data_IF_338090039078
#
_entry.id   IF_338090039078
#
_cell.length_a   1.000
_cell.length_b   1.000
_cell.length_c   1.000
_cell.angle_alpha   90.00
_cell.angle_beta   90.00
_cell.angle_gamma   90.00
#
_symmetry.space_group_name_H-M   'P 1'
#
loop_
_entity.id
_entity.type
_entity.pdbx_description
1 polymer ?
#
# COMPACT_ATOMS: atom_id res chain seq x y z
N UNK A 1 6.36 22.40 -32.70
CA UNK A 1 6.23 20.66 -33.38
C UNK A 1 6.93 19.80 -32.25
N UNK A 2 6.56 18.78 -32.40
CA UNK A 2 6.81 17.24 -31.35
C UNK A 2 7.45 16.31 -32.07
N UNK A 3 8.50 16.70 -32.10
CA UNK A 3 9.05 14.79 -32.70
C UNK A 3 10.27 14.05 -31.99
N UNK A 4 9.65 12.81 -32.06
CA UNK A 4 10.18 11.69 -31.44
C UNK A 4 9.61 10.04 -32.20
N UNK A 5 10.43 9.59 -32.20
CA UNK A 5 10.22 7.78 -32.97
C UNK A 5 8.87 7.78 -32.26
N UNK A 6 8.69 7.23 -31.05
CA UNK A 6 7.70 6.51 -30.66
C UNK A 6 6.52 7.91 -29.86
N UNK A 7 5.51 8.03 -29.95
CA UNK A 7 4.95 8.89 -29.05
C UNK A 7 3.81 7.83 -28.56
N UNK A 8 3.46 8.02 -27.24
CA UNK A 8 2.17 7.37 -26.22
C UNK A 8 1.47 8.51 -25.79
N UNK A 9 0.16 8.45 -26.10
CA UNK A 9 -0.77 9.20 -26.18
C UNK A 9 -1.92 8.74 -25.23
N UNK A 10 -2.02 9.76 -23.90
CA UNK A 10 -3.33 9.53 -23.17
C UNK A 10 -3.89 11.51 -23.16
N UNK A 11 -5.11 11.51 -23.33
CA UNK A 11 -5.72 12.31 -23.18
C UNK A 11 -5.74 13.70 -21.79
N UNK A 12 -6.03 12.57 -21.06
CA UNK A 12 -6.05 13.24 -19.58
C UNK A 12 -5.28 11.75 -18.69
N UNK A 13 -4.17 12.01 -18.19
CA UNK A 13 -3.37 11.60 -17.02
C UNK A 13 -4.14 11.57 -15.49
N UNK A 14 -4.49 11.42 -14.83
CA UNK A 14 -4.86 11.51 -13.44
C UNK A 14 -4.00 11.29 -12.14
N UNK A 15 -4.14 11.21 -11.23
CA UNK A 15 -3.34 10.88 -10.00
C UNK A 15 -3.20 9.38 -9.99
N UNK A 16 -3.99 8.55 -9.93
CA UNK A 16 -4.66 7.41 -10.24
C UNK A 16 -5.07 6.84 -10.89
N UNK A 17 -4.88 5.16 -11.67
CA UNK A 17 -5.91 4.87 -12.97
C UNK A 17 -5.23 4.16 -13.39
N UNK A 18 -6.04 3.06 -14.29
CA UNK A 18 -5.49 1.86 -15.09
C UNK A 18 -4.71 2.25 -15.96
N UNK A 19 -5.06 3.51 -16.70
CA UNK A 19 -4.45 3.98 -17.62
C UNK A 19 -3.01 4.65 -17.66
N UNK A 20 -3.28 5.30 -16.48
CA UNK A 20 -1.42 6.08 -15.81
C UNK A 20 -0.83 5.10 -15.56
N UNK A 21 -1.13 3.52 -15.00
CA UNK A 21 -0.36 2.84 -15.24
C UNK A 21 0.29 2.39 -16.21
N UNK A 22 -1.25 1.78 -16.94
CA UNK A 22 -0.21 1.78 -18.83
C UNK A 22 1.02 2.26 -19.29
N UNK A 23 1.01 3.71 -19.42
CA UNK A 23 1.44 4.41 -19.47
C UNK A 23 2.79 4.59 -18.73
N UNK A 24 2.61 4.56 -17.97
CA UNK A 24 4.08 4.06 -16.97
C UNK A 24 4.77 3.22 -17.40
N UNK A 25 4.14 1.61 -17.19
CA UNK A 25 4.98 0.93 -17.46
C UNK A 25 5.18 0.40 -18.96
N UNK A 26 4.45 1.15 -19.57
CA UNK A 26 5.00 0.79 -21.37
C UNK A 26 6.20 1.86 -21.62
N UNK A 27 6.32 2.80 -20.63
CA UNK A 27 7.40 4.24 -20.63
C UNK A 27 8.97 3.56 -20.14
N UNK A 28 8.55 2.81 -18.94
CA UNK A 28 9.50 2.38 -17.95
C UNK A 28 10.33 1.40 -18.58
N UNK A 29 9.12 0.64 -19.49
CA UNK A 29 10.00 -1.14 -19.97
C UNK A 29 10.77 -0.51 -20.91
N UNK A 30 10.13 0.48 -21.81
CA UNK A 30 10.81 0.97 -23.29
C UNK A 30 11.40 2.02 -23.68
N UNK A 31 11.99 3.16 -22.05
CA UNK A 31 12.84 3.73 -22.27
C UNK A 31 13.71 4.27 -22.82
N UNK A 32 14.52 3.06 -23.27
CA UNK A 32 15.70 2.79 -24.19
C UNK A 32 15.02 3.05 -25.46
N UNK A 33 14.21 3.01 -25.76
CA UNK A 33 13.64 3.80 -27.47
C UNK A 33 13.57 5.37 -27.29
N UNK A 34 13.44 5.58 -28.39
CA UNK A 34 12.67 7.07 -28.62
C UNK A 34 11.54 7.12 -28.50
N UNK A 35 10.78 7.45 -27.36
CA UNK A 35 9.52 7.52 -26.49
C UNK A 35 9.66 9.06 -26.27
N UNK A 36 8.17 9.11 -26.21
CA UNK A 36 7.80 10.33 -25.06
C UNK A 36 6.36 10.60 -25.37
N UNK A 37 5.45 10.63 -24.10
CA UNK A 37 4.10 11.17 -23.66
C UNK A 37 4.08 12.32 -24.23
N UNK A 38 2.62 12.42 -24.61
CA UNK A 38 2.00 13.52 -25.01
C UNK A 38 0.71 13.60 -24.35
N UNK A 39 0.23 14.52 -23.76
CA UNK A 39 -1.09 14.81 -23.18
C UNK A 39 -2.04 16.39 -22.89
N UNK A 40 -3.66 15.84 -22.91
CA UNK A 40 -3.67 17.19 -22.36
C UNK A 40 -4.03 18.18 -21.39
N UNK A 41 -3.93 16.75 -20.67
CA UNK A 41 -3.62 17.15 -18.95
C UNK A 41 -2.93 16.34 -17.97
N UNK A 42 -2.29 16.39 -17.28
CA UNK A 42 -1.62 15.65 -16.25
C UNK A 42 -1.57 16.23 -15.42
N UNK A 43 -1.43 15.41 -13.97
CA UNK A 43 -1.03 15.08 -12.44
C UNK A 43 0.46 15.34 -12.34
N UNK A 44 -0.08 16.33 -11.84
CA UNK A 44 1.85 16.89 -11.25
C UNK A 44 2.85 15.86 -10.86
N UNK A 45 2.72 14.93 -9.99
CA UNK A 45 3.03 13.44 -9.56
C UNK A 45 3.27 12.11 -10.63
N UNK A 46 2.51 12.31 -10.96
CA UNK A 46 2.18 11.41 -12.55
C UNK A 46 3.72 11.94 -13.57
N UNK A 47 3.78 13.49 -13.75
CA UNK A 47 4.71 14.19 -15.12
C UNK A 47 5.96 14.16 -14.33
N UNK A 48 6.31 14.35 -13.19
CA UNK A 48 7.52 14.20 -12.27
C UNK A 48 8.15 12.08 -12.64
N UNK A 49 6.93 11.88 -12.23
CA UNK A 49 7.60 10.11 -12.26
C UNK A 49 7.75 9.40 -14.07
N UNK A 50 7.08 10.10 -14.82
CA UNK A 50 7.12 10.02 -16.21
C UNK A 50 8.87 10.53 -16.91
N UNK A 51 8.93 11.76 -16.34
CA UNK A 51 9.98 12.60 -16.72
C UNK A 51 11.40 11.78 -15.88
N UNK A 52 11.69 11.27 -15.61
CA UNK A 52 12.38 9.80 -14.79
C UNK A 52 13.12 9.41 -16.27
N UNK A 53 12.06 8.76 -17.08
CA UNK A 53 11.92 7.89 -18.16
C UNK A 53 11.79 8.25 -19.45
N UNK A 54 10.90 9.53 -20.23
CA UNK A 54 11.35 10.55 -21.14
C UNK A 54 10.47 11.55 -21.17
N UNK A 55 10.46 12.36 -22.03
CA UNK A 55 9.59 13.60 -22.12
C UNK A 55 8.10 13.85 -22.17
N UNK A 56 7.74 14.23 -21.64
CA UNK A 56 6.03 14.66 -21.47
C UNK A 56 5.32 16.33 -22.10
N UNK A 57 4.93 16.02 -22.86
CA UNK A 57 4.66 17.38 -23.52
C UNK A 57 2.88 17.82 -23.18
N UNK A 58 2.87 18.87 -23.38
CA UNK A 58 1.65 18.70 -22.88
C UNK A 58 0.95 19.89 -24.59
N UNK A 59 -0.04 18.96 -24.97
CA UNK A 59 -0.11 19.27 -26.29
C UNK A 59 -1.04 20.59 -26.53
N UNK A 60 -0.67 21.62 -27.44
CA UNK A 60 -1.12 22.60 -27.87
C UNK A 60 -1.33 22.92 -29.14
N UNK A 61 -2.30 21.52 -29.98
CA UNK A 61 -2.01 21.61 -31.36
C UNK A 61 -1.17 21.51 -32.27
N UNK A 62 -0.11 21.59 -31.88
CA UNK A 62 1.44 21.67 -32.42
C UNK A 62 1.25 20.03 -33.09
N UNK A 63 1.56 20.05 -34.85
CA UNK A 63 2.01 19.03 -35.54
C UNK A 63 3.03 17.60 -34.68
N UNK A 64 2.57 16.31 -34.63
CA UNK A 64 3.31 15.72 -34.54
C UNK A 64 3.92 14.70 -35.54
N UNK A 65 5.61 14.63 -35.74
CA UNK A 65 5.97 14.11 -36.69
C UNK A 65 6.77 12.68 -35.62
N UNK A 66 6.46 11.28 -35.96
CA UNK A 66 6.70 10.39 -35.57
C UNK A 66 6.45 9.16 -36.64
N UNK A 67 7.40 7.92 -36.40
CA UNK A 67 6.62 6.69 -36.94
C UNK A 67 5.95 5.81 -36.33
N UNK A 68 5.55 5.85 -34.98
CA UNK A 68 4.34 5.18 -33.99
C UNK A 68 3.56 6.04 -33.25
N UNK A 69 3.00 6.07 -33.18
CA UNK A 69 1.66 6.71 -31.85
C UNK A 69 0.69 5.49 -31.52
N UNK A 70 0.68 5.36 -30.03
CA UNK A 70 -0.51 4.69 -29.28
C UNK A 70 -0.93 5.57 -28.83
N UNK A 71 -2.32 5.69 -29.16
CA UNK A 71 -3.33 6.42 -28.06
C UNK A 71 -4.37 5.53 -27.27
N UNK A 72 -4.71 6.56 -26.24
CA UNK A 72 -5.19 5.68 -25.02
C UNK A 72 -6.55 6.03 -25.30
N UNK A 73 -7.84 5.08 -26.05
CA UNK A 73 -9.23 5.33 -26.37
C UNK A 73 -9.18 6.94 -26.98
N UNK A 74 -8.77 8.05 -26.90
CA UNK A 74 -9.35 9.29 -27.80
C UNK A 74 -8.28 9.65 -29.12
N UNK A 75 -8.70 8.89 -30.14
CA UNK A 75 -7.95 9.41 -31.45
C UNK A 75 -8.29 10.79 -32.33
N UNK A 76 -8.36 11.84 -31.39
CA UNK A 76 -8.70 13.25 -32.28
C UNK A 76 -7.34 13.62 -31.95
N UNK A 77 -6.58 13.37 -31.28
CA UNK A 77 -4.63 13.72 -31.66
C UNK A 77 -4.32 13.52 -33.04
N UNK A 78 -4.57 12.24 -34.05
CA UNK A 78 -4.75 11.64 -34.75
C UNK A 78 -4.49 12.69 -36.15
N UNK A 79 -5.20 13.88 -35.81
CA UNK A 79 -5.53 14.87 -37.00
C UNK A 79 -4.09 15.72 -37.28
N UNK A 80 -3.47 15.62 -35.65
CA UNK A 80 -1.83 16.00 -36.05
C UNK A 80 -0.92 15.82 -35.99
N UNK A 81 -0.84 14.28 -36.40
CA UNK A 81 0.03 12.80 -36.58
C UNK A 81 0.20 13.10 -38.24
N UNK A 82 1.45 13.04 -38.38
CA UNK A 82 2.08 13.30 -39.65
C UNK A 82 1.41 11.49 -40.44
N UNK A 83 1.24 11.27 -42.04
CA UNK A 83 0.09 10.71 -42.49
C UNK A 83 1.05 9.34 -42.61
N UNK A 84 2.45 9.26 -42.60
CA UNK A 84 2.84 8.03 -42.57
C UNK A 84 3.42 7.13 -41.17
N UNK A 85 2.98 7.91 -40.33
CA UNK A 85 3.08 7.40 -39.10
C UNK A 85 2.03 5.75 -38.68
N UNK A 86 2.70 5.12 -37.78
CA UNK A 86 1.58 3.57 -37.63
C UNK A 86 0.70 4.21 -36.43
N UNK A 87 -0.07 4.21 -36.39
CA UNK A 87 -1.40 4.80 -35.18
C UNK A 87 -1.64 3.37 -34.55
N UNK A 88 -1.67 3.08 -33.22
CA UNK A 88 -2.45 2.86 -32.54
C UNK A 88 -3.21 2.95 -31.85
N UNK A 89 -4.30 2.06 -31.05
CA UNK A 89 -5.23 2.75 -30.51
C UNK A 89 -5.54 1.37 -29.14
N UNK A 90 -4.92 2.04 -27.97
CA UNK A 90 -5.58 0.63 -26.95
C UNK A 90 -6.78 1.04 -26.40
N UNK A 91 -7.24 -0.27 -26.38
CA UNK A 91 -8.84 -0.49 -25.46
C UNK A 91 -8.47 -1.49 -24.22
N UNK A 92 -8.75 -0.70 -23.38
CA UNK A 92 -8.33 -1.33 -21.88
C UNK A 92 -9.81 -1.24 -20.91
N UNK A 93 -10.82 -1.67 -21.73
CA UNK A 93 -11.69 -1.98 -21.28
C UNK A 93 -12.90 -3.16 -21.76
N UNK A 94 -13.35 -3.74 -20.66
CA UNK A 94 -14.33 -4.86 -21.42
C UNK A 94 -15.92 -4.87 -22.04
N UNK A 95 -15.81 -5.03 -23.15
CA UNK A 95 -17.35 -4.89 -23.91
C UNK A 95 -18.20 -5.46 -23.47
N UNK A 96 -18.26 -6.25 -22.67
CA UNK A 96 -19.61 -7.50 -22.28
C UNK A 96 -20.75 -6.49 -21.74
N UNK A 97 -20.76 -5.45 -21.12
CA UNK A 97 -21.79 -4.55 -20.10
C UNK A 97 -22.19 -2.97 -21.25
N UNK A 98 -22.95 -3.14 -22.03
CA UNK A 98 -23.28 -2.05 -22.49
C UNK A 98 -23.45 -0.60 -21.88
N UNK A 99 -24.19 -0.77 -20.49
CA UNK A 99 -25.24 0.01 -20.08
C UNK A 99 -23.45 1.06 -19.13
N UNK A 100 -22.70 0.28 -18.84
CA UNK A 100 -21.12 0.97 -18.17
C UNK A 100 -20.02 2.04 -19.46
N UNK A 101 -20.57 1.77 -20.49
CA UNK A 101 -19.45 2.43 -21.60
C UNK A 101 -20.06 3.78 -21.84
N UNK A 102 -18.95 4.78 -21.79
CA UNK A 102 -19.99 6.63 -22.25
C UNK A 102 -19.70 6.57 -23.83
N UNK A 103 -19.19 5.06 -24.46
CA UNK A 103 -19.59 5.40 -26.10
C UNK A 103 -18.59 4.33 -26.31
N UNK A 104 -19.58 3.28 -27.77
CA UNK A 104 -18.53 2.88 -28.67
C UNK A 104 -17.44 3.87 -29.37
N UNK A 105 -15.94 3.46 -29.25
CA UNK A 105 -15.30 4.30 -30.02
C UNK A 105 -15.66 4.57 -31.56
N UNK A 106 -15.83 5.68 -32.15
CA UNK A 106 -15.86 6.10 -33.48
C UNK A 106 -14.55 4.83 -34.22
N UNK A 107 -15.10 4.57 -35.44
CA UNK A 107 -13.65 3.48 -36.13
C UNK A 107 -12.84 4.85 -36.54
N UNK A 108 -11.71 5.21 -36.58
CA UNK A 108 -10.79 5.54 -37.42
C UNK A 108 -9.92 4.68 -37.79
N UNK A 109 -10.02 5.23 -39.71
CA UNK A 109 -9.78 3.96 -40.47
C UNK A 109 -7.72 4.00 -40.23
N UNK A 110 -7.15 5.39 -39.74
CA UNK A 110 -5.25 5.14 -39.77
C UNK A 110 -5.26 4.70 -38.64
N UNK A 111 -5.89 3.77 -37.44
CA UNK A 111 -5.82 2.94 -36.27
C UNK A 111 -5.98 1.73 -36.36
N UNK A 112 -5.07 0.82 -36.06
CA UNK A 112 -4.90 -0.57 -35.07
C UNK A 112 -5.19 -0.94 -34.05
N UNK A 113 -6.89 -1.35 -33.49
CA UNK A 113 -6.79 -1.18 -32.26
C UNK A 113 -6.16 -2.55 -30.97
N UNK A 114 -5.43 -2.46 -30.20
CA UNK A 114 -4.82 -3.04 -29.37
C UNK A 114 -5.88 -3.35 -28.39
N UNK A 115 -6.09 -4.90 -28.17
CA UNK A 115 -6.94 -5.48 -26.84
C UNK A 115 -5.85 -6.14 -26.35
N UNK A 116 -6.30 -6.24 -24.81
CA UNK A 116 -5.53 -6.18 -23.89
C UNK A 116 -5.41 -8.34 -23.78
N UNK A 117 -7.03 -8.65 -24.19
CA UNK A 117 -6.79 -9.95 -23.98
C UNK A 117 -7.46 -10.80 -25.15
N UNK A 118 -7.50 -12.25 -25.49
CA UNK A 118 -8.50 -12.56 -26.46
C UNK A 118 -9.83 -12.61 -26.20
N UNK A 119 -10.58 -12.67 -24.93
CA UNK A 119 -11.63 -12.18 -25.03
C UNK A 119 -12.39 -10.81 -24.91
N UNK A 120 -11.51 -9.72 -24.90
CA UNK A 120 -11.68 -8.50 -24.85
C UNK A 120 -11.65 -8.32 -26.32
N UNK A 121 -10.84 -8.55 -27.48
CA UNK A 121 -10.39 -8.56 -28.45
C UNK A 121 -12.04 -9.22 -29.34
N UNK A 122 -12.29 -10.26 -28.81
CA UNK A 122 -13.39 -10.88 -29.52
C UNK A 122 -14.92 -9.74 -28.65
N UNK A 123 -14.89 -9.57 -27.75
CA UNK A 123 -16.16 -8.67 -27.39
C UNK A 123 -16.18 -7.37 -28.42
N UNK A 124 -14.83 -6.49 -28.26
CA UNK A 124 -14.80 -5.62 -29.35
C UNK A 124 -15.34 -5.43 -30.44
N UNK A 125 -14.67 -6.64 -31.01
CA UNK A 125 -15.18 -7.25 -32.67
C UNK A 125 -16.43 -7.49 -32.48
N UNK A 126 -17.49 -7.50 -32.01
CA UNK A 126 -18.61 -8.32 -31.60
C UNK A 126 -19.61 -6.62 -31.32
N UNK A 127 -19.08 -5.92 -30.80
CA UNK A 127 -19.97 -4.77 -30.34
C UNK A 127 -19.98 -3.42 -31.38
N UNK A 128 -18.36 -3.48 -32.15
CA UNK A 128 -17.86 -2.63 -33.03
C UNK A 128 -17.88 -2.65 -34.37
N UNK A 129 -17.75 -3.93 -34.69
CA UNK A 129 -17.72 -5.10 -35.73
C UNK A 129 -16.30 -4.39 -36.25
N UNK A 130 -15.38 -3.62 -35.95
CA UNK A 130 -14.33 -3.61 -36.11
C UNK A 130 -13.33 -4.43 -36.17
N UNK A 131 -12.35 -4.68 -37.33
CA UNK A 131 -11.60 -6.14 -37.43
C UNK A 131 -10.18 -6.07 -37.83
N UNK A 132 -9.97 -4.65 -37.61
CA UNK A 132 -8.67 -3.86 -37.31
C UNK A 132 -8.09 -4.14 -36.25
N UNK A 133 -7.67 -5.37 -35.10
CA UNK A 133 -7.55 -5.24 -34.27
C UNK A 133 -5.79 -6.31 -33.77
N UNK A 134 -5.30 -5.81 -33.24
CA UNK A 134 -4.15 -6.77 -32.42
C UNK A 134 -4.05 -7.09 -31.33
N UNK A 135 -3.50 -8.30 -30.63
CA UNK A 135 -3.52 -8.67 -29.35
C UNK A 135 -2.15 -8.45 -28.74
N UNK A 136 -2.33 -7.34 -27.89
CA UNK A 136 -0.92 -6.96 -26.87
C UNK A 136 -1.51 -6.53 -25.66
N UNK A 137 -0.83 -7.54 -24.71
CA UNK A 137 -1.60 -7.60 -23.00
C UNK A 137 -0.63 -6.17 -22.52
N UNK A 138 -0.88 -5.88 -21.21
CA UNK A 138 -0.68 -4.65 -21.04
C UNK A 138 0.98 -5.01 -20.36
N UNK A 139 2.02 -3.97 -20.44
CA UNK A 139 3.23 -4.16 -20.28
C UNK A 139 3.19 -4.44 -18.93
N UNK A 140 3.83 -5.44 -17.64
CA UNK A 140 4.39 -5.18 -16.62
C UNK A 140 5.53 -5.97 -16.53
N UNK A 141 6.86 -5.42 -15.60
CA UNK A 141 8.07 -5.88 -15.31
C UNK A 141 7.83 -5.46 -14.02
N UNK A 142 7.47 -6.76 -13.13
CA UNK A 142 7.87 -7.06 -11.81
C UNK A 142 9.34 -6.69 -11.41
N UNK A 143 9.60 -5.42 -10.80
CA UNK A 143 10.74 -5.71 -10.04
C UNK A 143 11.00 -6.50 -9.16
N UNK A 144 11.79 -7.33 -8.84
CA UNK A 144 11.89 -8.55 -7.55
C UNK A 144 12.43 -7.60 -6.84
N UNK A 145 11.92 -5.98 -6.16
CA UNK A 145 12.58 -5.47 -5.36
C UNK A 145 11.32 -5.53 -4.07
N UNK A 146 11.07 -6.58 -3.74
CA UNK A 146 10.26 -6.51 -2.82
C UNK A 146 10.93 -5.60 -1.73
N UNK A 147 9.77 -4.37 -1.10
CA UNK A 147 10.56 -3.35 0.26
C UNK A 147 10.76 -4.09 1.11
N UNK A 148 11.94 -4.13 1.75
CA UNK A 148 11.99 -4.34 3.35
C UNK A 148 10.68 -3.52 4.14
N UNK A 149 10.72 -5.07 4.90
CA UNK A 149 9.26 -4.28 5.81
C UNK A 149 9.83 -3.77 7.21
N UNK A 150 9.98 -2.82 7.45
CA UNK A 150 10.16 -2.48 8.86
C UNK A 150 9.17 -1.97 9.46
N UNK A 151 8.80 -2.28 11.15
CA UNK A 151 7.86 -2.24 12.09
C UNK A 151 8.41 -1.88 13.36
N UNK A 152 7.64 -0.52 13.65
CA UNK A 152 8.05 -0.30 15.00
C UNK A 152 6.40 -0.36 15.92
N UNK A 153 6.64 -0.38 17.17
CA UNK A 153 5.16 -0.54 17.77
C UNK A 153 5.58 0.38 18.94
N UNK A 154 5.76 1.84 19.43
CA UNK A 154 6.72 2.55 20.18
C UNK A 154 6.02 3.74 20.02
N UNK A 155 6.37 4.79 21.63
CA UNK A 155 5.91 6.50 21.89
C UNK A 155 7.03 7.43 21.33
N UNK A 156 7.69 6.87 20.50
CA UNK A 156 8.46 7.94 20.04
C UNK A 156 9.20 9.38 20.69
N UNK A 157 9.41 8.75 22.31
CA UNK A 157 9.79 10.24 22.81
C UNK A 157 11.13 9.35 23.15
N UNK A 158 11.99 10.56 23.45
CA UNK A 158 13.13 10.74 23.72
C UNK A 158 13.84 9.15 24.11
N UNK A 159 13.34 8.88 25.29
CA UNK A 159 13.78 7.82 25.80
C UNK A 159 14.20 6.45 24.96
N UNK A 160 12.73 6.91 24.14
CA UNK A 160 11.86 5.64 22.87
C UNK A 160 13.27 5.71 21.59
N UNK A 161 13.84 7.32 21.56
CA UNK A 161 14.76 7.32 20.45
C UNK A 161 13.95 8.01 19.17
N UNK A 162 12.90 8.64 18.66
CA UNK A 162 12.66 9.38 17.89
C UNK A 162 13.73 10.13 16.98
N UNK A 163 15.13 10.47 17.29
CA UNK A 163 15.97 10.74 17.13
C UNK A 163 16.97 9.91 16.06
N UNK A 164 16.94 8.72 16.62
CA UNK A 164 17.85 7.23 15.86
C UNK A 164 16.81 6.90 15.06
N UNK A 165 15.68 6.70 15.06
CA UNK A 165 14.67 6.57 14.16
C UNK A 165 15.04 7.28 12.90
N UNK A 166 14.82 8.01 13.47
CA UNK A 166 14.72 9.48 11.70
C UNK A 166 16.47 9.09 11.54
N UNK A 167 17.03 8.59 11.69
CA UNK A 167 18.93 8.25 11.77
C UNK A 167 18.58 7.65 10.88
N UNK A 168 18.33 6.08 11.15
CA UNK A 168 18.14 4.75 10.18
C UNK A 168 17.47 5.21 9.32
N UNK A 169 16.04 5.90 9.33
CA UNK A 169 15.34 6.21 7.87
C UNK A 169 16.12 6.96 6.67
N UNK A 170 17.04 8.38 7.35
CA UNK A 170 17.83 8.76 6.30
C UNK A 170 19.02 7.75 5.79
N UNK A 171 19.50 7.23 6.53
CA UNK A 171 20.66 6.14 5.98
C UNK A 171 19.68 5.16 5.32
N UNK A 172 18.55 4.82 5.31
CA UNK A 172 18.00 4.00 4.34
C UNK A 172 18.44 4.79 3.16
N UNK A 173 17.18 5.63 3.39
CA UNK A 173 17.37 6.65 2.37
C UNK A 173 18.68 7.01 0.90
N UNK A 174 19.68 7.00 1.48
CA UNK A 174 21.26 7.57 1.10
C UNK A 174 21.60 6.08 0.61
N UNK A 175 21.32 4.97 0.98
CA UNK A 175 21.87 3.68 0.60
C UNK A 175 21.00 3.08 -0.47
N UNK A 176 19.84 4.14 -0.90
CA UNK A 176 19.20 3.95 -2.33
C UNK A 176 18.47 2.18 -1.84
N UNK A 177 18.14 2.19 -0.01
CA UNK A 177 17.46 1.02 0.07
C UNK A 177 15.81 0.96 0.33
N UNK A 178 15.17 0.14 -1.00
CA UNK A 178 13.77 0.02 -0.94
C UNK A 178 13.18 -0.92 0.32
N UNK A 179 12.67 0.31 0.77
CA UNK A 179 11.99 -0.33 2.34
C UNK A 179 10.50 0.24 2.45
N UNK A 180 9.62 -0.48 3.26
CA UNK A 180 8.63 0.34 3.56
C UNK A 180 8.75 0.38 4.86
N UNK A 181 8.37 1.25 5.95
CA UNK A 181 8.26 1.35 7.78
C UNK A 181 6.92 1.81 8.45
N UNK A 182 6.38 0.64 9.00
CA UNK A 182 5.03 0.59 9.86
C UNK A 182 5.30 1.18 11.27
N UNK A 183 4.94 2.31 11.55
CA UNK A 183 5.53 2.76 12.72
C UNK A 183 4.06 2.98 13.74
N UNK A 184 3.91 2.20 14.65
CA UNK A 184 2.25 2.06 15.56
C UNK A 184 2.86 3.27 16.64
N UNK A 185 2.17 3.71 16.57
CA UNK A 185 2.12 5.19 17.59
C UNK A 185 0.83 5.73 18.18
N UNK A 186 1.26 6.48 19.34
CA UNK A 186 -0.17 7.56 19.31
C UNK A 186 0.39 9.18 18.71
N UNK A 187 -1.21 9.55 18.85
CA UNK A 187 -1.39 10.57 17.93
C UNK A 187 -0.46 12.09 18.40
N UNK A 188 0.00 11.95 19.33
CA UNK A 188 0.80 12.66 20.17
C UNK A 188 1.47 13.32 19.69
N UNK A 189 2.11 12.67 18.17
CA UNK A 189 3.55 12.79 17.90
C UNK A 189 3.73 13.31 16.51
N UNK A 190 2.43 13.60 16.20
CA UNK A 190 1.98 13.94 14.64
C UNK A 190 3.51 15.20 14.30
N UNK A 191 4.08 15.79 15.11
CA UNK A 191 4.99 16.88 14.48
C UNK A 191 6.38 16.21 14.78
N UNK A 192 6.89 14.95 14.73
CA UNK A 192 8.11 14.21 14.43
C UNK A 192 8.18 14.14 12.95
N UNK A 193 9.89 14.81 12.69
CA UNK A 193 10.38 14.83 11.16
C UNK A 193 10.32 13.54 10.32
N UNK A 194 10.23 12.00 11.25
CA UNK A 194 10.01 10.95 10.70
C UNK A 194 9.05 11.10 9.56
N UNK A 195 7.84 11.51 10.22
CA UNK A 195 6.69 11.77 9.13
C UNK A 195 6.80 12.15 7.85
N UNK A 196 7.65 12.84 7.72
CA UNK A 196 7.99 13.72 6.07
C UNK A 196 8.27 12.99 5.32
N UNK A 197 9.53 11.34 6.22
CA UNK A 197 9.60 9.94 4.59
C UNK A 197 8.37 9.60 4.27
N UNK A 198 8.47 9.16 3.39
CA UNK A 198 7.41 8.93 1.87
C UNK A 198 7.10 7.38 2.64
N UNK A 199 8.46 6.79 2.42
CA UNK A 199 8.57 5.34 2.81
C UNK A 199 8.38 5.20 4.49
N UNK A 200 7.78 5.74 5.48
CA UNK A 200 7.60 5.38 7.02
C UNK A 200 5.95 5.87 6.67
N UNK A 201 5.25 5.24 7.24
CA UNK A 201 3.60 4.69 7.56
C UNK A 201 3.46 5.10 8.64
N UNK A 202 2.94 5.79 9.40
CA UNK A 202 1.84 5.52 10.97
C UNK A 202 1.02 5.09 10.49
N UNK A 203 0.63 4.52 11.75
CA UNK A 203 -0.08 3.84 12.45
C UNK A 203 -0.93 4.20 13.44
N UNK A 204 -2.06 4.06 13.55
CA UNK A 204 -2.75 4.30 15.19
C UNK A 204 -2.31 3.04 15.96
N UNK A 205 -2.03 3.36 17.18
CA UNK A 205 -1.83 2.42 18.18
C UNK A 205 -3.07 1.65 18.26
N UNK A 206 -2.61 0.29 18.30
CA UNK A 206 -3.66 -0.51 18.29
C UNK A 206 -3.58 -1.69 19.53
N UNK A 207 -4.23 -2.79 19.80
CA UNK A 207 -3.71 -3.58 20.73
C UNK A 207 -3.25 -4.93 20.53
N UNK A 208 -3.88 -5.02 19.29
CA UNK A 208 -3.15 -6.72 18.23
C UNK A 208 -1.68 -6.08 17.15
N UNK A 209 -1.30 -4.71 17.86
CA UNK A 209 -0.19 -4.16 16.68
C UNK A 209 1.01 -5.87 16.37
N UNK A 210 1.31 -6.12 17.00
CA UNK A 210 2.08 -7.34 17.48
C UNK A 210 1.55 -8.49 16.26
N UNK A 211 0.67 -8.70 15.84
CA UNK A 211 0.25 -9.56 14.88
C UNK A 211 0.48 -9.07 13.72
N UNK A 212 1.18 -8.18 13.42
CA UNK A 212 1.68 -7.32 11.90
C UNK A 212 2.81 -7.67 12.05
N UNK A 213 3.86 -8.08 13.38
CA UNK A 213 5.75 -8.31 13.53
C UNK A 213 5.44 -9.69 11.86
N UNK A 214 4.67 -10.13 12.26
CA UNK A 214 4.79 -11.81 11.67
C UNK A 214 5.31 -10.89 9.86
N UNK A 215 5.00 -10.15 9.22
CA UNK A 215 5.42 -9.63 8.12
C UNK A 215 6.04 -9.31 7.68
N UNK A 216 7.00 -8.41 8.94
CA UNK A 216 8.18 -7.89 9.08
C UNK A 216 9.30 -8.43 8.98
N UNK A 217 10.20 -7.76 8.35
CA UNK A 217 11.61 -8.32 7.92
C UNK A 217 12.11 -7.90 8.65
N UNK A 218 12.16 -6.96 10.07
CA UNK A 218 12.74 -6.27 11.05
C UNK A 218 11.98 -5.47 11.79
N UNK A 219 12.42 -5.52 12.99
CA UNK A 219 11.30 -5.05 14.09
C UNK A 219 12.42 -3.92 14.58
N UNK A 220 12.02 -2.58 14.66
CA UNK A 220 13.35 -1.53 15.00
C UNK A 220 13.03 -0.71 16.14
N UNK A 221 13.02 -0.68 17.06
CA UNK A 221 13.03 -0.05 18.10
C UNK A 221 14.37 0.62 18.88
N UNK A 222 15.47 1.41 18.65
CA UNK A 222 16.21 1.88 18.90
C UNK A 222 16.03 2.32 20.11
N UNK A 223 15.34 2.22 21.41
CA UNK A 223 15.03 2.91 22.63
C UNK A 223 16.76 2.87 23.49
N UNK A 224 17.17 3.50 24.09
CA UNK A 224 18.22 3.85 24.79
C UNK A 224 17.79 3.53 26.72
N UNK A 225 16.84 3.28 26.48
CA UNK A 225 16.49 2.65 28.29
C UNK A 225 14.75 1.97 28.33
N UNK A 226 15.15 0.64 28.37
CA UNK A 226 14.22 -0.40 28.73
C UNK A 226 14.31 -1.40 30.27
N UNK A 227 13.61 -1.73 30.49
CA UNK A 227 13.30 -2.37 31.63
C UNK A 227 13.34 -4.11 30.64
N UNK A 228 12.45 -4.56 30.76
CA UNK A 228 11.83 -5.51 29.50
C UNK A 228 11.24 -5.61 28.68
N UNK A 229 11.34 -5.08 27.45
CA UNK A 229 10.26 -4.88 26.11
C UNK A 229 9.40 -5.86 25.74
N UNK A 230 8.77 -5.81 25.97
CA UNK A 230 7.39 -7.01 25.16
C UNK A 230 7.80 -6.29 23.48
N UNK A 231 7.90 -5.65 23.05
CA UNK A 231 8.28 -5.38 22.07
C UNK A 231 9.18 -6.24 20.94
N UNK A 232 10.47 -6.58 21.81
CA UNK A 232 11.75 -7.41 21.68
C UNK A 232 10.83 -8.57 21.93
N UNK A 233 10.59 -8.87 22.71
CA UNK A 233 9.94 -10.37 23.23
C UNK A 233 9.15 -11.01 22.20
N UNK A 234 8.13 -10.28 22.20
CA UNK A 234 7.53 -10.68 20.72
C UNK A 234 7.71 -10.99 19.21
N UNK A 235 8.66 -9.70 19.01
CA UNK A 235 9.16 -9.68 17.84
C UNK A 235 10.15 -11.17 17.49
N UNK A 236 11.57 -11.18 18.88
CA UNK A 236 11.64 -12.60 18.93
C UNK A 236 11.10 -13.91 18.61
N UNK A 237 10.31 -14.09 19.66
CA UNK A 237 8.96 -15.45 19.62
C UNK A 237 8.74 -15.61 18.32
N UNK A 238 8.46 -14.47 17.43
CA UNK A 238 8.12 -14.93 15.99
C UNK A 238 8.81 -15.02 15.14
N UNK A 239 10.86 -15.00 15.75
CA UNK A 239 11.19 -15.62 14.46
C UNK A 239 11.58 -13.91 14.09
N UNK A 240 11.60 -12.66 14.19
CA UNK A 240 11.84 -11.82 13.66
C UNK A 240 12.68 -10.65 14.12
N UNK A 241 14.14 -10.66 13.59
CA UNK A 241 14.97 -10.19 14.04
C UNK A 241 14.86 -8.32 14.96
N UNK A 242 15.57 -8.37 15.73
CA UNK A 242 15.98 -6.97 15.83
C UNK A 242 16.91 -5.42 15.18
N UNK A 243 16.48 -4.50 15.17
CA UNK A 243 17.28 -3.52 15.32
C UNK A 243 16.92 -2.90 16.22
N UNK A 244 18.28 -2.84 17.27
CA UNK A 244 18.43 -1.89 19.03
C UNK A 244 19.32 -1.31 18.95
N UNK A 245 19.37 -0.27 19.82
CA UNK A 245 20.60 -0.07 21.00
C UNK A 245 21.08 -1.38 21.98
N UNK A 246 22.34 -1.37 22.34
CA UNK A 246 22.97 -2.50 23.18
C UNK A 246 22.33 -2.15 24.85
N UNK A 247 21.37 -2.64 25.39
CA UNK A 247 21.19 -2.73 26.67
C UNK A 247 21.96 -3.68 27.85
N UNK A 248 21.90 -3.23 28.98
CA UNK A 248 23.00 -4.16 29.98
C UNK A 248 21.94 -5.74 30.09
N UNK A 249 20.63 -5.90 30.13
CA UNK A 249 19.66 -6.65 30.30
C UNK A 249 19.77 -7.66 28.96
N UNK A 250 20.01 -7.02 28.11
CA UNK A 250 20.25 -7.95 26.99
C UNK A 250 20.63 -9.72 27.26
N UNK A 251 21.50 -9.83 27.53
CA UNK A 251 22.77 -11.46 27.85
C UNK A 251 21.13 -11.95 28.47
N UNK A 252 20.96 -11.30 29.56
CA UNK A 252 20.11 -12.59 30.30
C UNK A 252 18.70 -12.94 29.52
N UNK A 253 18.05 -11.95 28.47
CA UNK A 253 17.10 -12.31 27.45
C UNK A 253 17.30 -12.48 26.57
N UNK A 254 18.80 -13.34 26.13
CA UNK A 254 19.30 -13.85 24.83
C UNK A 254 18.92 -12.87 24.03
N UNK A 255 18.94 -11.78 23.89
CA UNK A 255 19.41 -10.68 22.49
C UNK A 255 20.64 -10.64 22.41
N UNK A 256 20.85 -10.66 21.18
CA UNK A 256 22.47 -11.12 20.82
C UNK A 256 22.85 -10.48 19.44
N UNK A 257 23.97 -9.55 19.12
CA UNK A 257 24.51 -9.33 18.12
C UNK A 257 24.63 -10.04 17.35
N UNK A 258 24.47 -9.41 15.39
CA UNK A 258 24.59 -10.86 14.70
C UNK A 258 23.96 -12.19 14.89
N UNK A 259 23.40 -12.46 15.75
CA UNK A 259 22.43 -13.93 15.62
C UNK A 259 21.29 -13.59 15.82
N UNK A 260 20.56 -12.73 16.46
CA UNK A 260 18.72 -12.08 16.64
C UNK A 260 18.49 -10.86 16.61
N UNK A 261 19.77 -9.77 16.50
CA UNK A 261 19.55 -8.80 16.66
C UNK A 261 20.48 -7.38 15.72
N UNK A 262 20.82 -6.80 15.48
CA UNK A 262 21.55 -5.94 14.91
C UNK A 262 21.86 -4.27 15.81
N UNK A 263 23.18 -4.05 16.34
CA UNK A 263 23.26 -3.44 17.56
C UNK A 263 23.80 -1.92 16.94
N UNK A 264 22.85 -0.97 16.95
CA UNK A 264 23.31 -0.25 17.00
C UNK A 264 24.37 0.87 17.88
N UNK A 265 25.47 1.49 17.86
CA UNK A 265 26.34 1.79 19.05
C UNK A 265 25.62 3.53 18.95
N UNK A 266 25.53 3.93 20.49
CA UNK A 266 24.96 4.89 21.11
C UNK A 266 25.12 6.31 20.27
N UNK A 267 26.35 6.49 19.68
CA UNK A 267 26.82 7.84 19.16
C UNK A 267 26.47 7.30 17.56
N UNK A 268 25.80 6.62 16.95
CA UNK A 268 25.43 5.92 15.51
C UNK A 268 26.56 5.72 14.96
N UNK A 269 27.69 5.57 15.25
CA UNK A 269 28.72 4.90 14.42
C UNK A 269 29.18 4.40 13.59
N UNK A 270 28.54 3.11 13.84
CA UNK A 270 28.04 1.94 12.85
C UNK A 270 26.89 1.89 12.07
N UNK A 271 25.91 2.96 12.09
CA UNK A 271 24.78 3.32 11.26
C UNK A 271 24.53 2.39 10.28
N UNK A 272 25.73 3.17 9.54
CA UNK A 272 25.91 2.48 7.53
C UNK A 272 26.22 1.11 7.42
N UNK A 273 26.73 0.01 8.65
CA UNK A 273 26.54 -0.91 8.73
C UNK A 273 25.72 -1.97 9.00
N UNK A 274 24.82 -1.27 9.99
CA UNK A 274 23.87 -1.92 10.29
C UNK A 274 22.78 -2.20 9.35
N UNK A 275 22.36 -0.86 8.78
CA UNK A 275 21.59 -0.59 7.47
C UNK A 275 21.96 -1.46 6.21
N UNK A 276 23.17 -1.55 5.89
CA UNK A 276 23.90 -2.15 4.92
C UNK A 276 23.96 -3.51 5.14
N UNK A 277 23.25 -4.30 6.52
CA UNK A 277 23.11 -5.41 6.64
C UNK A 277 21.51 -5.74 6.78
N UNK A 278 20.94 -4.94 7.05
CA UNK A 278 19.29 -5.08 7.04
C UNK A 278 18.95 -5.68 5.57
N UNK A 279 19.72 -5.47 4.90
CA UNK A 279 19.17 -5.89 3.58
C UNK A 279 19.27 -7.28 3.43
N UNK A 280 19.76 -8.57 4.40
CA UNK A 280 20.07 -9.84 4.86
C UNK A 280 19.10 -10.06 6.06
N UNK A 281 17.83 -10.07 6.37
CA UNK A 281 17.02 -10.40 7.92
C UNK A 281 18.27 -11.42 7.91
N UNK A 282 17.95 -11.67 9.65
CA UNK A 282 18.70 -13.10 10.51
C UNK A 282 17.38 -13.87 10.29
N UNK A 283 18.26 -15.31 9.99
CA UNK A 283 17.67 -16.76 10.65
C UNK A 283 17.71 -17.22 11.95
N UNK A 284 16.86 -17.41 12.69
CA UNK A 284 17.52 -17.52 14.05
C UNK A 284 16.47 -18.41 14.85
N UNK A 285 16.62 -19.12 15.57
CA UNK A 285 15.44 -19.98 16.61
C UNK A 285 15.57 -18.90 18.18
N UNK A 286 14.69 -18.77 18.60
CA UNK A 286 14.28 -17.72 19.70
C UNK A 286 13.54 -19.12 20.88
N UNK A 287 14.00 -19.52 21.94
CA UNK A 287 13.25 -20.27 23.06
C UNK A 287 12.81 -19.08 24.22
N UNK A 288 11.68 -18.77 24.09
CA UNK A 288 10.97 -18.34 25.17
C UNK A 288 11.29 -18.49 26.44
N UNK A 289 11.88 -17.60 26.62
CA UNK A 289 11.92 -16.84 28.48
C UNK A 289 10.88 -17.06 29.32
N UNK A 290 11.36 -18.46 29.97
CA UNK A 290 9.66 -18.54 31.34
C UNK A 290 10.41 -17.59 32.66
N UNK A 291 8.89 -16.85 32.65
CA UNK A 291 8.88 -16.33 33.83
C UNK A 291 8.96 -17.00 34.88
N UNK A 292 8.76 -16.33 35.82
CA UNK A 292 8.67 -17.62 37.22
C UNK A 292 7.89 -16.97 38.49
N UNK A 293 6.71 -16.19 38.09
CA UNK A 293 5.41 -15.72 38.44
C UNK A 293 4.33 -16.68 39.49
N UNK A 294 4.82 -17.55 39.06
CA UNK A 294 4.44 -19.21 39.84
C UNK A 294 4.72 -19.41 41.07
N UNK A 295 6.28 -18.56 41.53
CA UNK A 295 6.68 -18.70 42.56
C UNK A 295 6.20 -17.42 43.83
N UNK A 296 5.76 -16.60 42.99
CA UNK A 296 5.27 -15.62 43.86
C UNK A 296 3.82 -15.72 44.07
N UNK A 297 3.27 -15.92 42.70
CA UNK A 297 1.98 -16.42 43.19
C UNK A 297 1.00 -16.89 44.12
N UNK A 298 0.04 -16.55 44.65
CA UNK A 298 -0.32 -17.86 45.92
C UNK A 298 -1.35 -19.35 44.97
N UNK A 299 -0.97 -20.18 45.16
CA UNK A 299 -1.81 -21.29 43.97
C UNK A 299 -2.80 -21.26 45.19
N UNK A 300 -3.77 -21.16 44.44
CA UNK A 300 -5.22 -21.01 44.70
C UNK A 300 -6.12 -21.03 43.52
N UNK A 301 -7.31 -21.88 43.76
CA UNK A 301 -8.31 -21.70 42.94
C UNK A 301 -8.78 -20.35 41.58
N UNK A 302 -9.06 -20.32 41.02
CA UNK A 302 -9.42 -19.15 39.96
C UNK A 302 -10.81 -18.75 40.49
N UNK A 303 -11.07 -17.49 41.27
CA UNK A 303 -12.10 -17.33 41.64
C UNK A 303 -12.79 -16.17 41.03
N UNK A 304 -12.45 -16.18 39.62
CA UNK A 304 -13.00 -15.43 38.18
C UNK A 304 -13.73 -16.34 37.10
N UNK A 305 -14.84 -16.05 37.11
CA UNK A 305 -16.00 -16.99 36.20
C UNK A 305 -15.58 -15.47 35.31
N UNK A 306 -14.72 -16.61 33.91
CA UNK A 306 -14.94 -15.46 32.55
C UNK A 306 -16.65 -15.79 32.27
N UNK A 307 -17.46 -14.85 32.52
CA UNK A 307 -18.80 -13.91 32.20
C UNK A 307 -18.67 -14.25 30.37
N UNK A 308 -19.42 -15.33 30.04
CA UNK A 308 -19.23 -15.35 28.61
C UNK A 308 -19.70 -14.09 28.26
N UNK A 309 -19.23 -13.04 27.34
CA UNK A 309 -19.71 -12.08 26.51
C UNK A 309 -21.01 -12.53 26.29
N UNK A 310 -22.10 -12.01 26.83
CA UNK A 310 -23.42 -12.51 25.90
C UNK A 310 -23.39 -11.80 24.75
N UNK A 311 -23.87 -12.27 23.41
CA UNK A 311 -23.60 -11.56 22.06
C UNK A 311 -25.34 -11.90 21.78
N UNK A 312 -26.07 -10.97 21.04
CA UNK A 312 -27.09 -11.18 20.68
C UNK A 312 -26.91 -10.41 19.17
N UNK A 313 -28.16 -11.67 18.21
CA UNK A 313 -28.82 -11.47 17.09
C UNK A 313 -29.28 -10.38 16.48
N UNK A 314 -28.92 -9.09 16.27
CA UNK A 314 -30.31 -8.31 15.89
C UNK A 314 -30.36 -7.79 14.36
N UNK A 315 -31.38 -7.04 14.03
CA UNK A 315 -31.87 -6.84 12.91
C UNK A 315 -32.01 -5.38 12.66
N UNK A 316 -31.23 -4.51 11.60
CA UNK A 316 -31.08 -3.13 11.37
C UNK A 316 -32.32 -2.75 11.16
N UNK A 317 -33.16 -1.58 12.19
CA UNK A 317 -34.23 -0.71 11.53
C UNK A 317 -33.89 0.13 10.52
N UNK A 318 -34.84 0.44 9.68
CA UNK A 318 -35.04 1.06 8.60
C UNK A 318 -34.13 2.89 9.51
N UNK A 319 -34.05 3.43 10.65
CA UNK A 319 -33.38 4.58 11.49
C UNK A 319 -31.95 4.46 10.91
N UNK A 320 -31.04 3.26 10.57
CA UNK A 320 -29.74 3.41 9.88
C UNK A 320 -29.64 4.31 8.70
N UNK A 321 -30.58 4.01 7.73
CA UNK A 321 -30.92 4.38 6.23
C UNK A 321 -31.66 5.61 6.51
N UNK A 322 -32.85 6.17 7.29
CA UNK A 322 -33.17 7.53 7.28
C UNK A 322 -32.40 8.80 8.03
N UNK A 323 -31.37 8.51 8.89
CA UNK A 323 -30.25 9.01 9.40
C UNK A 323 -29.15 9.50 8.85
N UNK A 324 -29.02 8.40 7.45
CA UNK A 324 -27.40 7.92 6.74
C UNK A 324 -26.61 7.73 7.37
N UNK A 325 -26.68 7.18 8.34
CA UNK A 325 -25.20 6.70 9.94
C UNK A 325 -25.30 5.53 9.16
N UNK A 326 -23.67 5.95 9.26
CA UNK A 326 -22.96 4.32 9.03
C UNK A 326 -22.34 4.18 10.38
N UNK A 327 -22.55 2.79 10.51
CA UNK A 327 -22.09 1.75 11.57
C UNK A 327 -20.85 2.03 11.74
N UNK A 328 -20.66 2.35 12.73
CA UNK A 328 -18.47 2.24 13.22
C UNK A 328 -17.91 0.63 13.10
N UNK A 329 -18.53 -0.06 13.53
CA UNK A 329 -17.80 -1.25 13.63
C UNK A 329 -18.39 -2.16 12.22
N UNK A 330 -19.39 -2.17 11.57
CA UNK A 330 -19.80 -2.68 10.48
C UNK A 330 -18.73 -1.78 9.21
N UNK A 331 -18.78 -0.82 9.04
CA UNK A 331 -17.87 0.44 8.54
C UNK A 331 -18.54 0.90 7.49
N UNK A 332 -20.34 0.26 6.97
CA UNK A 332 -21.40 1.12 6.30
C UNK A 332 -22.44 0.98 6.98
N UNK A 333 -23.86 1.16 6.42
CA UNK A 333 -24.94 1.82 6.48
C UNK A 333 -25.86 0.36 6.47
N UNK A 334 -26.23 -0.23 7.54
CA UNK A 334 -26.81 -1.85 7.34
C UNK A 334 -28.22 -1.37 6.94
N UNK A 335 -28.75 -2.68 5.88
CA UNK A 335 -30.28 -2.34 5.11
C UNK A 335 -31.07 -2.55 6.09
N UNK A 336 -32.25 -1.89 5.92
CA UNK A 336 -33.33 -2.76 7.10
C UNK A 336 -33.34 -4.00 6.69
N UNK A 337 -33.44 -5.03 7.68
CA UNK A 337 -33.68 -6.18 7.92
C UNK A 337 -32.68 -6.81 7.56
N UNK A 338 -31.24 -6.26 7.75
CA UNK A 338 -30.25 -7.12 8.09
C UNK A 338 -29.74 -7.08 9.40
N UNK A 339 -28.80 -8.55 9.53
CA UNK A 339 -28.98 -9.76 10.72
C UNK A 339 -27.64 -9.21 10.87
N UNK A 340 -27.14 -8.83 12.49
CA UNK A 340 -25.72 -8.79 12.39
C UNK A 340 -25.46 -9.27 14.12
N UNK A 341 -24.57 -9.59 14.75
CA UNK A 341 -24.49 -10.20 16.27
C UNK A 341 -23.10 -8.61 16.75
N UNK A 342 -23.63 -8.13 17.89
CA UNK A 342 -23.49 -6.75 18.65
C UNK A 342 -23.00 -7.82 20.21
N UNK A 343 -22.32 -7.34 21.64
CA UNK A 343 -22.30 -7.55 22.49
C UNK A 343 -23.08 -6.72 23.59
N UNK A 344 -23.44 -6.82 24.42
CA UNK A 344 -24.32 -5.98 25.44
C UNK A 344 -24.05 -4.51 25.24
N UNK A 345 -23.31 -4.06 25.70
CA UNK A 345 -22.63 -2.68 25.34
C UNK A 345 -22.90 -1.99 23.99
N UNK A 346 -22.77 -2.95 23.31
CA UNK A 346 -23.21 -1.71 21.91
C UNK A 346 -24.63 -2.12 21.58
N UNK A 347 -25.38 -3.31 22.05
CA UNK A 347 -26.59 -3.78 21.99
C UNK A 347 -27.30 -2.39 22.78
N UNK A 348 -27.61 -1.68 24.26
CA UNK A 348 -27.83 -0.59 24.99
C UNK A 348 -27.61 0.18 24.02
N UNK A 349 -26.51 0.46 23.68
CA UNK A 349 -26.26 2.13 22.37
C UNK A 349 -27.15 1.75 21.85
N UNK A 350 -27.31 0.55 20.58
CA UNK A 350 -28.24 0.55 19.17
C UNK A 350 -29.65 0.97 19.90
N UNK A 351 -29.77 0.16 20.76
CA UNK A 351 -31.53 0.17 21.07
C UNK A 351 -31.70 1.37 21.67
N UNK A 352 -30.88 1.93 22.24
CA UNK A 352 -31.45 3.48 22.76
C UNK A 352 -31.49 4.62 21.66
N UNK A 353 -30.70 4.46 20.41
CA UNK A 353 -31.24 5.08 19.43
C UNK A 353 -32.29 4.71 18.43
N UNK A 354 -32.79 3.32 18.81
CA UNK A 354 -34.19 2.85 18.04
C UNK A 354 -33.65 2.20 16.83
N UNK A 355 -32.39 2.11 16.07
CA UNK A 355 -31.55 1.15 15.24
C UNK A 355 -32.24 -0.52 15.15
N UNK A 356 -32.00 -0.93 16.08
CA UNK A 356 -32.51 -2.44 15.91
C UNK A 356 -33.21 -2.81 16.63
N UNK A 357 -33.72 -4.41 16.65
CA UNK A 357 -34.31 -5.07 17.35
C UNK A 357 -33.67 -6.38 17.35
N UNK A 358 -33.52 -6.93 18.87
CA UNK A 358 -33.09 -7.97 19.28
C UNK A 358 -33.82 -9.19 18.94
N UNK A 359 -33.22 -10.25 18.13
CA UNK A 359 -33.69 -11.67 17.41
C UNK A 359 -33.27 -12.50 18.34
N UNK A 360 -31.98 -12.88 18.64
CA UNK A 360 -31.69 -13.59 19.67
C UNK A 360 -30.43 -13.13 20.96
N UNK A 361 -30.43 -14.24 21.64
CA UNK A 361 -29.26 -13.96 22.41
C UNK A 361 -28.60 -15.66 22.18
N UNK A 362 -27.39 -15.20 21.71
CA UNK A 362 -26.07 -16.06 21.53
C UNK A 362 -24.98 -16.45 22.17
#
# INVERSE_FOLDING_TARGET
>A
MIKHDNIIYARDIHAIGGVETYVYELVKKYHKYDIAVVTKKIDQKQKERLEEYCRVYIHKAEPIDCKVIITNWDTSILDYVCKDAKCYTGIHTDYSNKDEYRGIPKDNPRTTYICITQDSKKKFEKVTGIKRTILCRNPMELENDKPLLLMSATRLTDIKDGGRTIAIANELDRQGINYLWFIFTTNEYEKNKIWQNPNVVHLQNRLDANKFFEKADWVVQPSICEGDSYTYREALYRGIPLIVCELGYFKEIGIKDNENALFLKEDLSNIKDVVKRMQKPLKFNFEPIKDTYDKILAKGKSRYVQEKKKMYLVEALDTYRKQNIIDKELGYIPKQGERFKVNQIRLDFLLSKNRVKVIDEI
#
